data_IF_298622868087
#
_entry.id   IF_298622868087
#
_cell.length_a   1.000
_cell.length_b   1.000
_cell.length_c   1.000
_cell.angle_alpha   90.00
_cell.angle_beta   90.00
_cell.angle_gamma   90.00
#
_symmetry.space_group_name_H-M   'P 1'
#
loop_
_entity.id
_entity.type
_entity.pdbx_description
1 polymer ?
#
# COMPACT_ATOMS: atom_id res chain seq x y z
N UNK A 1 40.94 -29.36 -20.36
CA UNK A 1 41.20 -28.66 -19.50
C UNK A 1 39.75 -28.31 -19.58
N UNK A 2 38.83 -28.56 -18.18
CA UNK A 2 37.27 -28.07 -17.86
C UNK A 2 37.29 -27.13 -17.72
N UNK A 3 36.69 -25.70 -18.39
CA UNK A 3 36.21 -24.36 -17.67
C UNK A 3 34.92 -24.68 -17.63
N UNK A 4 34.12 -25.40 -16.54
CA UNK A 4 32.95 -25.33 -15.92
C UNK A 4 32.97 -25.38 -14.53
N UNK A 5 32.13 -24.40 -13.93
CA UNK A 5 31.59 -23.70 -12.99
C UNK A 5 31.76 -22.78 -12.23
N UNK A 6 31.22 -21.16 -13.23
CA UNK A 6 31.19 -20.17 -12.40
C UNK A 6 29.84 -19.29 -12.16
N UNK A 7 28.92 -19.89 -13.40
CA UNK A 7 27.80 -19.36 -13.22
C UNK A 7 26.41 -19.31 -12.54
N UNK A 8 26.93 -20.41 -11.94
CA UNK A 8 25.39 -20.59 -10.44
C UNK A 8 25.67 -19.70 -8.94
N UNK A 9 26.92 -19.19 -9.08
CA UNK A 9 26.75 -18.17 -7.59
C UNK A 9 26.35 -16.63 -7.91
N UNK A 10 26.31 -16.27 -9.66
CA UNK A 10 25.68 -14.96 -9.97
C UNK A 10 24.31 -14.86 -10.07
N UNK A 11 23.66 -16.35 -10.45
CA UNK A 11 22.28 -16.75 -10.67
C UNK A 11 21.36 -16.15 -9.07
N UNK A 12 21.81 -16.93 -8.09
CA UNK A 12 21.65 -17.54 -6.43
C UNK A 12 21.85 -15.73 -5.52
N UNK A 13 22.46 -15.04 -6.17
CA UNK A 13 22.75 -13.94 -5.59
C UNK A 13 21.77 -12.91 -6.20
N UNK A 14 21.56 -13.00 -7.44
CA UNK A 14 20.70 -11.93 -7.75
C UNK A 14 19.10 -12.16 -7.24
N UNK A 15 19.01 -13.97 -6.82
CA UNK A 15 17.32 -14.61 -6.85
C UNK A 15 17.41 -13.84 -5.55
N UNK A 16 17.83 -13.90 -4.56
CA UNK A 16 18.19 -13.24 -3.29
C UNK A 16 17.98 -12.11 -2.93
N UNK A 17 18.31 -11.22 -3.80
CA UNK A 17 18.56 -9.62 -4.08
C UNK A 17 17.05 -9.62 -4.59
N UNK A 18 16.22 -10.44 -4.65
CA UNK A 18 15.17 -9.79 -5.60
C UNK A 18 14.37 -10.32 -4.81
N UNK A 19 14.05 -11.32 -3.81
CA UNK A 19 13.27 -11.98 -3.11
C UNK A 19 13.65 -10.95 -1.81
N UNK A 20 14.64 -10.34 -1.61
CA UNK A 20 14.47 -9.47 -0.37
C UNK A 20 14.32 -8.19 -0.80
N UNK A 21 13.94 -7.37 -2.18
CA UNK A 21 13.57 -6.57 -2.86
C UNK A 21 12.24 -6.63 -2.46
N UNK A 22 11.52 -7.64 -2.77
CA UNK A 22 9.75 -8.14 -2.77
C UNK A 22 9.51 -8.12 -1.07
N UNK A 23 10.12 -8.88 -0.26
CA UNK A 23 9.99 -8.83 1.02
C UNK A 23 9.95 -7.18 1.47
N UNK A 24 10.63 -6.22 1.34
CA UNK A 24 10.86 -4.84 1.44
C UNK A 24 9.17 -4.12 0.70
N UNK A 25 8.91 -5.01 -0.61
CA UNK A 25 7.74 -3.63 -1.18
C UNK A 25 6.99 -3.98 -0.37
N UNK A 26 6.65 -5.65 0.31
CA UNK A 26 5.43 -5.79 0.97
C UNK A 26 5.42 -5.16 2.28
N UNK A 27 6.54 -4.65 2.70
CA UNK A 27 6.68 -3.90 4.54
C UNK A 27 6.18 -2.48 3.52
N UNK A 28 6.88 -2.48 2.84
CA UNK A 28 6.53 -0.66 2.41
C UNK A 28 5.04 -0.53 1.74
N UNK A 29 4.23 -1.45 1.49
CA UNK A 29 2.99 -1.87 1.41
C UNK A 29 2.30 -1.65 2.77
N UNK A 30 2.66 -2.41 3.91
CA UNK A 30 1.82 -2.17 5.06
C UNK A 30 2.42 -0.89 6.08
N UNK A 31 3.16 -0.20 5.42
CA UNK A 31 3.67 1.46 5.77
C UNK A 31 2.75 2.19 5.30
N UNK A 32 2.42 2.08 4.25
CA UNK A 32 1.56 3.31 3.95
C UNK A 32 0.04 2.80 4.10
N UNK A 33 -0.20 1.18 4.17
CA UNK A 33 -1.67 1.16 4.39
C UNK A 33 -1.67 1.93 5.98
N UNK A 34 -0.43 1.65 7.45
CA UNK A 34 -1.35 2.12 8.23
C UNK A 34 -1.40 3.62 8.35
N UNK A 35 -0.58 4.61 6.91
CA UNK A 35 0.01 5.85 7.01
C UNK A 35 -2.25 6.09 6.27
N UNK A 36 -2.87 5.42 5.58
CA UNK A 36 -3.21 5.77 4.83
C UNK A 36 -4.86 5.11 6.06
N UNK A 37 -4.73 4.31 6.94
CA UNK A 37 -5.17 4.47 8.06
C UNK A 37 -5.64 5.39 9.35
N UNK A 38 -4.42 6.22 9.48
CA UNK A 38 -4.53 7.23 10.52
C UNK A 38 -4.80 8.35 9.76
N UNK A 39 -4.81 8.20 8.21
CA UNK A 39 -5.47 9.61 7.85
C UNK A 39 -6.89 9.68 7.68
N UNK A 40 -7.17 8.49 7.44
CA UNK A 40 -9.18 7.58 7.73
C UNK A 40 -9.29 8.64 8.83
N UNK A 41 -8.96 7.50 9.79
CA UNK A 41 -9.47 8.22 11.12
C UNK A 41 -9.40 9.81 11.71
N UNK A 42 -8.09 10.46 11.04
CA UNK A 42 -8.26 11.75 10.63
C UNK A 42 -9.64 12.22 10.43
N UNK A 43 -9.72 12.15 9.30
CA UNK A 43 -10.57 12.64 7.74
C UNK A 43 -12.11 12.62 8.66
N UNK A 44 -11.82 11.21 9.19
CA UNK A 44 -13.72 10.86 9.93
C UNK A 44 -14.24 11.78 11.04
N UNK A 45 -12.78 12.08 12.40
CA UNK A 45 -13.55 12.94 13.06
C UNK A 45 -13.52 14.20 12.24
N UNK A 46 -12.77 14.99 11.09
CA UNK A 46 -13.10 15.98 10.75
C UNK A 46 -14.63 16.39 10.26
N UNK A 47 -14.96 15.31 9.77
CA UNK A 47 -15.89 15.43 8.85
C UNK A 47 -17.51 15.29 9.91
N UNK A 48 -17.20 14.31 11.28
CA UNK A 48 -18.06 14.48 12.17
C UNK A 48 -17.93 15.88 12.56
N UNK A 49 -16.83 16.87 13.07
CA UNK A 49 -16.65 17.81 13.64
C UNK A 49 -17.52 18.81 12.55
N UNK A 50 -16.87 18.94 11.89
CA UNK A 50 -18.02 19.69 10.45
C UNK A 50 -19.53 19.43 10.46
N UNK A 51 -20.07 18.14 10.38
CA UNK A 51 -21.16 17.85 10.72
C UNK A 51 -22.40 18.60 11.68
N UNK A 52 -21.37 18.56 13.02
CA UNK A 52 -21.41 18.76 14.24
C UNK A 52 -21.65 20.39 14.56
N UNK A 53 -20.67 21.09 13.79
CA UNK A 53 -20.58 22.46 13.41
C UNK A 53 -21.51 23.40 12.97
N UNK A 54 -21.41 23.31 11.31
CA UNK A 54 -21.96 23.44 10.66
C UNK A 54 -23.24 22.95 10.15
N UNK A 55 -23.77 21.65 10.51
CA UNK A 55 -24.96 20.94 9.95
C UNK A 55 -25.67 21.94 9.56
N UNK A 56 -26.57 21.58 8.37
CA UNK A 56 -27.44 22.26 7.91
C UNK A 56 -27.48 24.05 7.83
N UNK A 57 -26.13 24.36 7.69
CA UNK A 57 -25.91 25.65 7.11
C UNK A 57 -25.62 25.51 5.61
N UNK A 58 -25.32 26.05 4.84
CA UNK A 58 -24.83 26.08 3.39
C UNK A 58 -23.57 25.91 3.33
N UNK A 59 -22.85 26.71 4.26
CA UNK A 59 -21.07 26.28 4.63
C UNK A 59 -20.55 24.86 5.12
N UNK A 60 -21.56 23.89 5.42
CA UNK A 60 -21.36 22.60 5.08
C UNK A 60 -21.58 22.02 3.92
N UNK A 61 -22.63 22.58 3.02
CA UNK A 61 -22.41 21.73 1.85
C UNK A 61 -21.21 21.58 1.16
N UNK A 62 -20.94 22.60 1.12
CA UNK A 62 -19.00 22.90 0.90
C UNK A 62 -18.39 22.60 1.07
N UNK A 63 -18.25 22.61 2.11
CA UNK A 63 -16.94 21.29 3.42
C UNK A 63 -17.46 19.75 3.49
N UNK A 64 -18.57 19.74 3.26
CA UNK A 64 -18.78 18.58 3.61
C UNK A 64 -18.43 17.95 2.50
N UNK A 65 -19.26 18.08 1.62
CA UNK A 65 -18.82 17.12 -0.12
C UNK A 65 -17.30 16.75 -0.34
N UNK A 66 -16.30 18.11 0.41
CA UNK A 66 -14.85 17.62 -0.31
C UNK A 66 -14.39 16.83 1.16
N UNK A 67 -14.98 17.33 2.68
CA UNK A 67 -14.50 15.75 3.26
C UNK A 67 -14.71 14.40 3.01
N UNK A 68 -16.35 14.55 2.76
CA UNK A 68 -16.39 13.05 1.88
C UNK A 68 -15.21 12.70 0.56
N UNK A 69 -15.12 13.80 -0.55
CA UNK A 69 -14.52 13.00 -1.38
C UNK A 69 -12.98 12.71 -0.71
N UNK A 70 -12.23 13.53 0.14
CA UNK A 70 -11.37 13.01 0.84
C UNK A 70 -11.31 11.45 0.92
N UNK A 71 -12.73 11.23 2.00
CA UNK A 71 -12.40 10.23 2.65
C UNK A 71 -12.61 8.96 1.67
N UNK A 72 -13.44 8.92 0.46
CA UNK A 72 -13.48 8.43 -0.30
C UNK A 72 -12.56 7.52 -0.87
N UNK A 73 -11.34 8.78 -1.67
CA UNK A 73 -10.39 8.70 -1.84
C UNK A 73 -9.44 7.92 -0.86
N UNK A 74 -9.26 7.84 -0.07
CA UNK A 74 -8.73 7.32 0.92
C UNK A 74 -8.91 5.62 1.16
N UNK A 75 -9.94 5.46 1.26
CA UNK A 75 -10.31 4.02 0.85
C UNK A 75 -10.19 3.58 -0.89
N UNK A 76 -10.23 4.16 -1.56
CA UNK A 76 -9.89 3.68 -2.74
C UNK A 76 -8.61 3.42 -2.81
N UNK A 77 -7.76 4.39 -2.03
CA UNK A 77 -6.41 4.36 -1.74
C UNK A 77 -5.80 2.63 -0.89
N UNK A 78 -6.32 2.47 -0.20
CA UNK A 78 -6.15 1.63 0.73
C UNK A 78 -6.61 0.37 0.55
N UNK A 79 -7.23 0.20 -0.73
CA UNK A 79 -7.87 -0.85 -1.66
C UNK A 79 -6.60 -0.80 -2.81
N UNK A 80 -6.46 -0.18 -3.13
CA UNK A 80 -4.81 -0.38 -4.29
C UNK A 80 -4.17 -0.71 -3.60
N UNK A 81 -3.49 -0.17 -2.50
CA UNK A 81 -2.10 -0.58 -1.46
C UNK A 81 -2.23 -1.92 -1.43
N UNK A 82 -2.95 -2.53 -0.69
CA UNK A 82 -3.49 -3.77 -0.58
C UNK A 82 -3.83 -4.97 -1.41
N UNK A 83 -4.50 -4.55 -2.77
CA UNK A 83 -4.51 -5.34 -4.33
C UNK A 83 -2.76 -5.32 -4.08
N UNK A 84 -1.84 -3.85 -4.29
CA UNK A 84 -0.37 -4.26 -4.80
C UNK A 84 0.34 -5.08 -3.50
N UNK A 85 -0.08 -5.02 -2.66
CA UNK A 85 0.82 -6.30 -1.68
C UNK A 85 0.24 -7.66 -2.06
N UNK A 86 -0.64 -7.73 -2.24
CA UNK A 86 -1.11 -9.44 -2.27
C UNK A 86 -0.53 -9.47 -4.43
N UNK A 87 -0.36 -8.47 -4.93
CA UNK A 87 0.25 -8.84 -6.48
C UNK A 87 2.09 -9.49 -6.23
N UNK A 88 2.42 -8.56 -4.87
CA UNK A 88 3.60 -8.46 -4.36
C UNK A 88 4.09 -10.20 -3.78
N UNK A 89 3.01 -10.30 -2.92
CA UNK A 89 3.42 -11.71 -2.07
C UNK A 89 3.34 -12.69 -3.47
N UNK A 90 1.76 -12.74 -4.22
CA UNK A 90 2.43 -13.44 -5.23
C UNK A 90 3.03 -13.88 -6.51
N UNK A 91 4.07 -12.84 -6.16
CA UNK A 91 4.86 -12.77 -7.19
C UNK A 91 6.38 -14.06 -6.55
N UNK A 92 6.81 -13.39 -5.03
CA UNK A 92 7.33 -14.26 -3.98
C UNK A 92 7.08 -15.11 -4.43
N UNK A 93 6.00 -16.09 -4.04
CA UNK A 93 5.57 -17.31 -4.06
C UNK A 93 5.94 -18.22 -5.31
N UNK A 94 5.88 -17.40 -6.28
CA UNK A 94 5.88 -17.92 -7.92
C UNK A 94 7.79 -18.20 -7.76
N UNK A 95 8.53 -17.06 -7.21
CA UNK A 95 9.82 -16.77 -6.82
C UNK A 95 10.43 -17.67 -6.34
N UNK A 96 9.63 -18.57 -5.03
CA UNK A 96 10.44 -19.45 -3.90
C UNK A 96 9.88 -20.95 -4.58
N UNK A 97 9.07 -21.09 -5.47
CA UNK A 97 8.60 -22.47 -6.18
C UNK A 97 9.73 -22.41 -7.40
N UNK A 98 10.41 -22.03 -8.27
CA UNK A 98 11.34 -21.77 -9.33
C UNK A 98 12.73 -22.25 -8.85
N UNK A 99 13.59 -22.63 -7.93
CA UNK A 99 14.78 -22.64 -7.38
C UNK A 99 14.43 -23.79 -6.31
#
# INVERSE_FOLDING_TARGET
MSGQRDEQGDDMATHEETLAQLYQGVEHCENIHNAIQHALLMATNLSESLQNSLGGTGAYDEVGGYSESVLTQLQLSAQTVEQTKQAIENLMARFEIVY
#
